data_IF_904282419622
#
_entry.id   IF_904282419622
#
_cell.length_a   1.000
_cell.length_b   1.000
_cell.length_c   1.000
_cell.angle_alpha   90.00
_cell.angle_beta   90.00
_cell.angle_gamma   90.00
#
_symmetry.space_group_name_H-M   'P 1'
#
loop_
_entity.id
_entity.type
_entity.pdbx_description
1 polymer ?
#
# COMPACT_ATOMS: atom_id res chain seq x y z
N UNK A 1 15.79 2.04 -4.02
CA UNK A 1 16.58 0.72 -3.87
C UNK A 1 17.39 -0.18 -4.55
N UNK A 2 18.13 -0.35 -4.47
CA UNK A 2 19.14 -1.56 -5.26
C UNK A 2 18.54 -2.68 -5.57
N UNK A 3 18.39 -3.21 -3.93
CA UNK A 3 17.42 -4.39 -3.81
C UNK A 3 15.88 -4.73 -4.51
N UNK A 4 15.62 -3.44 -4.55
CA UNK A 4 14.17 -3.92 -5.50
C UNK A 4 14.26 -3.70 -6.55
N UNK A 5 15.77 -3.15 -7.24
CA UNK A 5 15.92 -3.42 -8.40
C UNK A 5 16.21 -4.63 -8.74
N UNK A 6 17.13 -5.56 -8.46
CA UNK A 6 17.55 -6.54 -8.12
C UNK A 6 16.47 -7.52 -8.30
N UNK A 7 15.71 -7.45 -7.22
CA UNK A 7 14.75 -8.41 -6.94
C UNK A 7 13.41 -8.33 -8.05
N UNK A 8 13.36 -7.11 -8.83
CA UNK A 8 12.53 -7.29 -9.65
C UNK A 8 13.33 -7.84 -11.03
N UNK A 9 14.64 -7.49 -11.06
CA UNK A 9 15.67 -8.32 -12.55
C UNK A 9 15.27 -9.41 -12.27
N UNK A 10 15.06 -10.34 -11.31
CA UNK A 10 15.47 -11.36 -10.86
C UNK A 10 14.43 -12.09 -10.64
N UNK A 11 13.17 -11.51 -10.02
CA UNK A 11 11.67 -12.18 -10.11
C UNK A 11 11.26 -11.59 -10.70
N UNK A 12 10.85 -10.60 -11.52
CA UNK A 12 10.28 -10.05 -12.22
C UNK A 12 9.81 -10.46 -13.47
N UNK A 13 8.41 -10.48 -13.92
CA UNK A 13 8.25 -11.12 -15.46
C UNK A 13 7.23 -9.97 -15.68
N UNK A 14 7.21 -10.02 -17.05
CA UNK A 14 6.85 -8.84 -18.18
C UNK A 14 5.64 -9.86 -19.02
N UNK A 15 4.60 -8.97 -18.84
CA UNK A 15 3.27 -9.08 -19.60
C UNK A 15 3.08 -8.41 -20.36
N UNK A 16 2.95 -8.59 -22.00
CA UNK A 16 3.21 -7.48 -23.19
C UNK A 16 3.73 -6.63 -22.87
N UNK A 17 3.53 -5.36 -23.10
CA UNK A 17 4.19 -4.34 -23.13
C UNK A 17 4.16 -3.46 -21.61
N UNK A 18 3.62 -3.77 -21.02
CA UNK A 18 3.16 -2.49 -20.09
C UNK A 18 2.95 -3.02 -18.71
N UNK A 19 2.99 -4.37 -18.47
CA UNK A 19 2.82 -5.33 -17.27
C UNK A 19 3.71 -5.57 -16.69
N UNK A 20 4.41 -5.23 -15.60
CA UNK A 20 5.57 -6.13 -14.48
C UNK A 20 4.74 -6.65 -13.59
N UNK A 21 4.91 -8.30 -13.71
CA UNK A 21 4.12 -8.78 -12.44
C UNK A 21 5.50 -9.55 -11.37
N UNK A 22 5.11 -8.83 -10.17
CA UNK A 22 5.71 -9.19 -8.99
C UNK A 22 5.20 -10.15 -7.82
N UNK A 23 4.52 -10.88 -8.31
CA UNK A 23 3.56 -11.92 -7.77
C UNK A 23 4.47 -12.54 -7.05
N UNK A 24 5.50 -12.96 -7.08
CA UNK A 24 6.38 -14.01 -6.03
C UNK A 24 6.99 -13.30 -4.63
N UNK A 25 6.79 -12.01 -4.84
CA UNK A 25 7.13 -11.03 -3.33
C UNK A 25 6.61 -9.71 -3.18
N UNK A 26 5.55 -9.49 -3.96
CA UNK A 26 4.37 -8.31 -3.28
C UNK A 26 2.90 -8.56 -3.77
N UNK A 27 2.79 -8.96 -4.98
CA UNK A 27 1.03 -8.39 -5.15
C UNK A 27 0.35 -10.37 -4.76
N UNK A 28 1.01 -11.03 -4.77
CA UNK A 28 0.46 -12.86 -4.36
C UNK A 28 0.89 -13.24 -3.24
N UNK A 29 2.02 -13.68 -3.45
CA UNK A 29 2.96 -13.79 -2.34
C UNK A 29 3.84 -12.79 -1.81
N UNK A 30 3.78 -12.52 -0.63
CA UNK A 30 4.76 -11.77 -0.10
C UNK A 30 5.98 -11.72 0.74
N UNK A 31 6.94 -11.79 -0.05
CA UNK A 31 8.35 -11.87 1.00
C UNK A 31 8.39 -11.05 2.27
N UNK A 32 8.38 -11.92 3.37
CA UNK A 32 8.56 -10.53 4.29
C UNK A 32 9.88 -10.01 4.63
N UNK A 33 10.72 -10.95 4.25
CA UNK A 33 12.25 -9.77 5.04
C UNK A 33 12.35 -8.91 3.88
N UNK A 34 11.89 -9.20 2.55
CA UNK A 34 12.51 -8.00 1.62
C UNK A 34 11.37 -6.84 2.05
N UNK A 35 10.26 -7.21 2.36
CA UNK A 35 9.40 -6.12 2.85
C UNK A 35 10.20 -5.46 4.20
N UNK A 36 10.95 -6.60 4.98
CA UNK A 36 11.05 -5.28 6.08
C UNK A 36 12.16 -4.56 5.49
N UNK A 37 12.76 -5.12 4.86
CA UNK A 37 13.72 -3.42 3.73
C UNK A 37 13.51 -2.39 3.13
N UNK A 38 12.37 -3.35 3.02
CA UNK A 38 11.18 -1.62 1.91
C UNK A 38 10.82 -0.69 3.14
N UNK A 39 10.77 -0.98 4.50
CA UNK A 39 9.74 -0.49 5.50
C UNK A 39 11.10 0.68 6.46
N UNK A 40 12.39 -0.13 6.54
CA UNK A 40 13.54 0.43 6.98
C UNK A 40 13.74 1.61 6.17
N UNK A 41 13.34 1.40 4.94
CA UNK A 41 13.68 2.67 3.42
C UNK A 41 12.71 3.46 3.93
N UNK A 42 12.11 3.10 3.80
CA UNK A 42 10.42 4.39 4.29
C UNK A 42 11.08 5.18 5.70
N UNK A 43 11.35 4.12 6.68
CA UNK A 43 11.89 4.96 8.09
C UNK A 43 13.39 5.89 7.61
N UNK A 44 13.79 5.12 7.12
CA UNK A 44 14.96 6.53 5.99
C UNK A 44 14.31 7.65 5.52
N UNK A 45 13.73 7.46 4.66
CA UNK A 45 13.33 8.53 4.04
C UNK A 45 12.50 9.54 4.51
N UNK A 46 11.75 9.35 5.75
CA UNK A 46 10.85 9.78 6.60
C UNK A 46 11.20 10.08 7.73
N UNK A 47 12.42 9.77 8.09
CA UNK A 47 13.04 9.96 9.77
C UNK A 47 13.01 10.76 10.48
N UNK A 48 12.87 12.73 9.91
CA UNK A 48 12.77 13.54 10.52
C UNK A 48 11.28 13.90 10.63
N UNK A 49 10.57 13.37 9.83
CA UNK A 49 9.31 13.88 9.57
C UNK A 49 8.33 13.16 11.15
N UNK A 50 7.26 13.55 11.35
CA UNK A 50 6.36 13.51 12.69
C UNK A 50 5.22 12.71 12.09
N UNK A 51 5.21 11.20 11.82
CA UNK A 51 4.46 10.61 11.47
C UNK A 51 3.60 10.00 12.55
N UNK A 52 1.96 10.22 12.43
CA UNK A 52 1.21 9.58 13.24
C UNK A 52 0.04 8.49 12.58
N UNK A 53 0.32 8.05 11.38
CA UNK A 53 -0.58 7.20 10.80
C UNK A 53 0.39 7.18 9.61
N UNK A 54 -0.30 5.91 8.95
CA UNK A 54 0.16 5.32 7.68
C UNK A 54 -1.18 5.17 6.63
N UNK A 55 -1.69 5.78 5.79
CA UNK A 55 -2.96 6.01 5.23
C UNK A 55 -2.33 4.99 3.77
N UNK A 56 -2.90 3.68 3.88
CA UNK A 56 -2.96 2.83 2.27
C UNK A 56 -4.22 2.81 1.69
N UNK A 57 -4.05 1.51 0.69
CA UNK A 57 -5.64 1.21 -0.50
C UNK A 57 -5.31 -0.37 -0.21
N UNK A 58 -6.00 -1.54 0.18
CA UNK A 58 -6.72 -2.54 -0.21
C UNK A 58 -5.77 -2.84 -2.07
N UNK A 59 -5.28 -4.44 -1.73
CA UNK A 59 -4.71 -5.34 -0.79
C UNK A 59 -3.54 -5.12 -0.64
N UNK A 60 -2.65 -5.25 -2.20
CA UNK A 60 -0.94 -4.94 -1.60
C UNK A 60 -0.49 -4.25 -0.87
N UNK A 61 -1.30 -3.15 -1.05
CA UNK A 61 -0.05 -1.73 -0.24
C UNK A 61 -0.70 -2.11 1.00
N UNK A 62 -1.32 -2.89 2.15
CA UNK A 62 -1.88 -2.99 3.16
C UNK A 62 -0.75 -3.76 3.52
N UNK A 63 -0.02 -4.75 2.80
CA UNK A 63 1.66 -5.35 3.14
C UNK A 63 2.27 -4.82 3.40
N UNK A 64 2.82 -3.67 2.89
CA UNK A 64 3.67 -2.54 2.93
C UNK A 64 3.45 -1.76 3.58
N UNK A 65 2.27 -1.15 4.23
CA UNK A 65 2.06 -0.44 5.26
C UNK A 65 1.96 -0.62 6.30
N UNK A 66 1.53 -1.84 7.04
CA UNK A 66 1.75 -3.06 7.59
C UNK A 66 3.46 -2.90 8.71
N UNK A 67 4.13 -3.50 6.82
CA UNK A 67 5.83 -3.34 7.46
C UNK A 67 6.42 -2.14 8.06
N UNK A 68 5.53 -1.43 7.33
CA UNK A 68 6.75 0.79 7.64
C UNK A 68 5.82 0.73 8.81
N UNK A 69 5.17 0.41 8.80
CA UNK A 69 4.12 0.94 10.20
C UNK A 69 4.68 0.72 11.91
N UNK A 70 5.34 -0.62 11.69
CA UNK A 70 6.29 -1.00 12.51
C UNK A 70 7.42 -0.86 13.29
N UNK A 71 8.45 0.25 12.34
CA UNK A 71 9.77 1.20 11.88
C UNK A 71 8.50 2.23 12.49
N UNK A 72 7.62 3.19 12.79
CA UNK A 72 7.32 3.98 12.75
C UNK A 72 6.34 4.07 14.34
N UNK A 73 6.16 2.82 14.59
CA UNK A 73 5.19 2.17 16.02
C UNK A 73 3.79 3.81 15.88
N UNK A 74 3.21 3.49 14.45
CA UNK A 74 2.08 4.21 14.07
C UNK A 74 0.84 2.84 13.67
N UNK A 75 -0.47 3.54 13.83
CA UNK A 75 -1.97 3.08 13.15
C UNK A 75 -1.65 3.05 11.90
N UNK A 76 -2.16 1.37 11.21
CA UNK A 76 -2.52 1.66 9.53
C UNK A 76 -3.54 1.70 9.20
N UNK A 77 -4.33 2.55 8.23
CA UNK A 77 -5.61 3.36 7.73
C UNK A 77 -5.21 2.81 6.17
N UNK A 78 -6.79 1.96 5.95
CA UNK A 78 -6.28 1.41 4.55
C UNK A 78 -7.95 1.83 3.83
N UNK A 79 -7.50 2.52 3.03
CA UNK A 79 -8.74 2.38 1.70
C UNK A 79 -9.55 1.69 1.14
N UNK A 80 -10.83 1.44 1.47
CA UNK A 80 -11.66 0.40 0.69
C UNK A 80 -12.17 1.02 -0.96
N UNK A 81 -11.82 -0.37 -1.61
CA UNK A 81 -12.43 -0.17 -3.20
C UNK A 81 -14.14 -0.47 -3.25
N UNK A 82 -14.34 -1.76 -2.70
CA UNK A 82 -15.74 -2.18 -2.17
C UNK A 82 -16.67 -1.83 -1.48
N UNK A 83 -17.75 -1.47 -1.58
CA UNK A 83 -18.97 -1.41 -0.62
C UNK A 83 -18.70 -2.22 0.49
N UNK A 84 -18.66 -2.23 1.69
CA UNK A 84 -18.77 -2.94 2.79
C UNK A 84 -19.93 -2.55 3.63
N UNK A 85 -20.67 -3.59 3.78
CA UNK A 85 -21.59 -2.96 5.05
C UNK A 85 -21.64 -2.20 6.04
N UNK A 86 -20.03 -2.96 6.56
CA UNK A 86 -19.35 -2.67 7.62
C UNK A 86 -18.72 -1.54 7.89
N UNK A 87 -18.75 -0.51 6.29
CA UNK A 87 -18.11 0.99 6.60
C UNK A 87 -18.85 1.89 7.17
N UNK A 88 -18.31 2.61 7.92
CA UNK A 88 -18.75 3.98 8.79
C UNK A 88 -19.69 5.09 7.29
N UNK A 89 -20.51 5.30 8.13
CA UNK A 89 -21.63 5.98 7.23
C UNK A 89 -20.78 7.33 6.68
N UNK A 90 -19.87 8.15 7.47
CA UNK A 90 -19.06 9.13 7.31
C UNK A 90 -17.64 8.92 6.46
N UNK A 91 -17.49 8.98 5.77
CA UNK A 91 -16.31 8.35 5.07
C UNK A 91 -15.86 9.45 3.83
N UNK A 92 -14.37 9.77 4.03
CA UNK A 92 -13.50 10.84 2.90
C UNK A 92 -13.72 9.67 1.57
N UNK A 93 -14.17 10.32 0.49
CA UNK A 93 -14.17 9.31 -0.61
C UNK A 93 -13.64 10.20 -1.94
N UNK A 94 -13.30 9.64 -2.69
CA UNK A 94 -12.55 9.79 -3.95
C UNK A 94 -13.13 8.49 -5.57
N UNK A 95 -13.24 9.46 -7.12
CA UNK A 95 -12.96 8.24 -7.60
C UNK A 95 -11.73 7.98 -8.01
N UNK A 96 -11.10 6.50 -8.42
CA UNK A 96 -9.86 6.37 -9.11
C UNK A 96 -10.22 5.34 -10.41
N UNK A 97 -9.36 5.70 -11.51
CA UNK A 97 -9.66 4.90 -12.38
C UNK A 97 -8.49 3.24 -12.24
N UNK A 98 -8.77 2.01 -12.53
CA UNK A 98 -7.51 1.33 -12.87
C UNK A 98 -7.55 1.02 -14.52
N UNK A 99 -6.48 1.36 -14.48
CA UNK A 99 -6.30 0.97 -16.12
C UNK A 99 -6.05 -0.29 -16.47
N UNK A 100 -5.43 -1.41 -14.83
CA UNK A 100 -5.27 -2.98 -15.73
C UNK A 100 -6.88 -3.76 -15.13
N UNK A 101 -8.06 -3.15 -15.13
CA UNK A 101 -9.18 -3.17 -15.24
C UNK A 101 -10.41 -2.54 -15.67
N UNK A 102 -9.90 -1.44 -16.50
CA UNK A 102 -10.55 -0.63 -16.99
C UNK A 102 -11.99 -0.58 -16.70
N UNK A 103 -11.49 -0.06 -15.21
CA UNK A 103 -12.41 0.16 -14.45
C UNK A 103 -12.25 1.34 -13.12
N UNK A 104 -13.21 2.05 -13.23
CA UNK A 104 -13.34 3.25 -12.12
C UNK A 104 -13.87 2.73 -10.83
N UNK A 105 -13.11 2.99 -9.30
CA UNK A 105 -13.45 2.96 -8.20
C UNK A 105 -13.95 3.24 -7.51
N UNK A 106 -14.81 3.72 -6.76
CA UNK A 106 -15.31 4.84 -5.76
C UNK A 106 -14.71 4.15 -4.92
N UNK A 107 -13.21 4.93 -4.11
CA UNK A 107 -12.45 4.23 -2.94
C UNK A 107 -12.83 5.83 -1.68
N UNK A 108 -12.51 4.71 -0.77
CA UNK A 108 -13.38 5.23 0.87
C UNK A 108 -12.53 4.96 2.06
N UNK A 109 -12.49 5.73 2.64
CA UNK A 109 -12.04 5.63 3.95
C UNK A 109 -12.84 6.44 5.18
N UNK A 110 -13.09 5.92 6.49
CA UNK A 110 -13.92 6.42 7.30
C UNK A 110 -13.37 7.75 7.90
N UNK A 111 -14.16 8.80 8.13
CA UNK A 111 -13.81 10.09 8.77
C UNK A 111 -13.09 9.14 10.14
N UNK A 112 -14.02 8.99 10.66
CA UNK A 112 -13.49 8.52 12.60
C UNK A 112 -12.05 8.14 12.37
N UNK A 113 -11.07 7.96 11.65
CA UNK A 113 -9.68 7.37 11.47
C UNK A 113 -8.81 8.32 11.38
N UNK A 114 -9.26 9.41 10.71
CA UNK A 114 -8.56 10.75 10.61
C UNK A 114 -8.84 11.93 11.09
N UNK A 115 -8.13 12.68 12.27
CA UNK A 115 -8.17 13.90 13.19
C UNK A 115 -7.11 14.89 12.63
N UNK A 116 -7.88 16.00 12.51
CA UNK A 116 -6.85 16.86 12.53
C UNK A 116 -5.84 16.95 13.66
N UNK A 117 -4.44 16.71 13.99
CA UNK A 117 -2.95 16.96 14.80
C UNK A 117 -3.87 17.48 16.14
#
# INVERSE_FOLDING_TARGET
MELLKEKIINEGRVEGEDILKVDSFLNHQIDINFMNEIGKEFKRLFNDEKITKILTIEASGIAIASITAQYFNVPVLFAKKTESRNLDSETYQSDVYSFTKCKTYKIRVSKRYLNKD
#
